data_IF_065529910861
#
_entry.id   IF_065529910861
#
_cell.length_a   1.000
_cell.length_b   1.000
_cell.length_c   1.000
_cell.angle_alpha   90.00
_cell.angle_beta   90.00
_cell.angle_gamma   90.00
#
_symmetry.space_group_name_H-M   'P 1'
#
loop_
_entity.id
_entity.type
_entity.pdbx_description
1 polymer ?
#
# COMPACT_ATOMS: atom_id res chain seq x y z
N UNK A 1 -71.69 0.78 -30.71
CA UNK A 1 -71.61 1.66 -30.66
C UNK A 1 -70.02 2.21 -30.28
N UNK A 2 -69.21 3.08 -30.86
CA UNK A 2 -68.12 3.71 -30.55
C UNK A 2 -67.50 3.72 -29.57
N UNK A 3 -66.19 4.03 -29.00
CA UNK A 3 -64.88 4.33 -29.76
C UNK A 3 -63.48 3.86 -29.09
N UNK A 4 -62.47 3.41 -29.25
CA UNK A 4 -61.04 4.24 -29.39
C UNK A 4 -60.87 5.12 -28.23
N UNK A 5 -59.58 4.60 -27.35
CA UNK A 5 -58.90 5.19 -26.85
C UNK A 5 -57.69 4.53 -26.59
N UNK A 6 -56.47 5.21 -27.19
CA UNK A 6 -55.19 4.52 -27.52
C UNK A 6 -54.50 5.96 -27.08
N UNK A 7 -53.38 4.68 -26.44
CA UNK A 7 -52.21 5.68 -25.77
C UNK A 7 -52.24 6.91 -24.88
N UNK A 8 -50.96 7.10 -23.79
CA UNK A 8 -49.75 7.56 -24.20
C UNK A 8 -49.48 7.74 -22.21
N UNK A 9 -48.11 7.74 -22.22
CA UNK A 9 -47.08 8.04 -21.49
C UNK A 9 -47.33 8.10 -20.02
N UNK A 10 -46.95 7.30 -19.40
CA UNK A 10 -45.55 8.10 -18.07
C UNK A 10 -45.17 6.54 -17.60
N UNK A 11 -44.14 6.08 -18.11
CA UNK A 11 -42.95 5.27 -17.11
C UNK A 11 -42.06 6.19 -16.81
N UNK A 12 -41.94 7.39 -16.71
CA UNK A 12 -40.80 8.23 -15.90
C UNK A 12 -40.48 8.59 -14.28
N UNK A 13 -39.56 8.24 -13.32
CA UNK A 13 -40.04 8.33 -11.87
C UNK A 13 -39.77 6.89 -11.45
N UNK A 14 -39.05 6.16 -10.67
CA UNK A 14 -37.87 6.90 -10.42
C UNK A 14 -37.43 5.59 -9.82
N UNK A 15 -35.90 5.42 -10.55
CA UNK A 15 -34.93 4.38 -9.22
C UNK A 15 -33.73 5.32 -9.60
N UNK A 16 -33.48 5.74 -8.38
CA UNK A 16 -32.80 7.22 -8.10
C UNK A 16 -31.17 6.21 -8.33
N UNK A 17 -30.15 7.84 -8.33
CA UNK A 17 -28.83 7.30 -8.41
C UNK A 17 -28.71 6.48 -7.55
N UNK A 18 -28.02 4.93 -7.64
CA UNK A 18 -26.83 4.74 -6.31
C UNK A 18 -25.78 4.94 -6.53
N UNK A 19 -25.02 5.58 -5.82
CA UNK A 19 -23.81 6.48 -6.29
C UNK A 19 -23.14 4.83 -5.34
N UNK A 20 -22.34 4.71 -6.09
CA UNK A 20 -20.72 4.12 -5.73
C UNK A 20 -20.98 2.70 -4.72
N UNK A 21 -22.38 2.28 -4.00
CA UNK A 21 -22.37 1.17 -3.29
C UNK A 21 -23.43 0.35 -3.60
N UNK A 22 -23.76 -1.00 -4.14
CA UNK A 22 -25.30 -1.45 -4.04
C UNK A 22 -25.17 -2.57 -4.40
N UNK A 23 -25.11 -2.50 -6.18
CA UNK A 23 -25.49 -3.37 -6.59
C UNK A 23 -25.11 -5.14 -6.60
N UNK A 24 -24.22 -5.28 -5.68
CA UNK A 24 -23.97 -6.95 -5.63
C UNK A 24 -24.70 -7.67 -4.51
N UNK A 25 -25.67 -6.44 -3.45
CA UNK A 25 -26.65 -7.26 -2.14
C UNK A 25 -28.00 -7.61 -2.80
N UNK A 26 -28.11 -7.05 -4.22
CA UNK A 26 -29.80 -7.53 -4.51
C UNK A 26 -29.77 -8.44 -5.24
N UNK A 27 -28.71 -9.48 -5.93
CA UNK A 27 -29.15 -10.64 -6.67
C UNK A 27 -28.75 -11.52 -5.60
N UNK A 28 -30.03 -12.58 -6.17
CA UNK A 28 -30.17 -14.07 -5.13
C UNK A 28 -29.00 -14.60 -5.65
N UNK A 29 -28.79 -15.96 -4.79
CA UNK A 29 -27.89 -16.80 -5.06
C UNK A 29 -28.13 -17.76 -5.97
N UNK A 30 -29.18 -17.42 -6.65
CA UNK A 30 -29.27 -18.09 -7.67
C UNK A 30 -28.54 -17.67 -9.45
N UNK A 31 -28.26 -18.80 -10.06
CA UNK A 31 -26.82 -18.42 -11.10
C UNK A 31 -27.71 -16.91 -12.12
N UNK A 32 -26.29 -17.29 -12.98
CA UNK A 32 -26.73 -15.87 -13.85
C UNK A 32 -28.01 -16.25 -14.69
N UNK A 33 -28.59 -15.29 -15.37
CA UNK A 33 -29.67 -15.86 -15.96
C UNK A 33 -29.29 -16.42 -18.07
N UNK A 34 -27.99 -16.92 -17.64
CA UNK A 34 -27.17 -17.65 -18.65
C UNK A 34 -27.72 -18.89 -18.09
N UNK A 35 -27.21 -19.20 -17.06
CA UNK A 35 -27.49 -20.67 -16.16
C UNK A 35 -28.55 -20.76 -16.21
N UNK A 36 -30.00 -19.59 -15.81
CA UNK A 36 -31.25 -20.18 -15.24
C UNK A 36 -31.95 -20.03 -17.00
N UNK A 37 -31.71 -19.58 -18.02
CA UNK A 37 -32.52 -18.87 -19.05
C UNK A 37 -32.04 -19.42 -20.17
N UNK A 38 -30.71 -19.74 -20.75
CA UNK A 38 -29.84 -19.90 -21.49
C UNK A 38 -29.51 -18.55 -22.46
N UNK A 39 -29.58 -17.78 -22.00
CA UNK A 39 -29.08 -16.28 -22.82
C UNK A 39 -27.94 -16.03 -22.25
N UNK A 40 -26.87 -15.98 -24.01
CA UNK A 40 -25.43 -15.76 -23.85
C UNK A 40 -24.75 -14.34 -24.42
N UNK A 41 -25.66 -13.65 -24.52
CA UNK A 41 -25.68 -12.24 -24.94
C UNK A 41 -26.57 -11.26 -24.32
N UNK A 42 -26.48 -9.62 -24.09
CA UNK A 42 -26.95 -8.73 -24.17
C UNK A 42 -28.73 -8.72 -24.54
N UNK A 43 -27.94 -8.81 -26.49
CA UNK A 43 -29.21 -8.68 -27.14
C UNK A 43 -30.32 -10.16 -27.00
N UNK A 44 -29.42 -11.23 -26.38
CA UNK A 44 -30.34 -12.16 -26.34
C UNK A 44 -31.21 -11.96 -24.54
N UNK A 45 -30.58 -11.71 -23.50
CA UNK A 45 -30.97 -11.11 -23.06
C UNK A 45 -32.62 -9.98 -23.23
N UNK A 46 -32.21 -9.16 -24.02
CA UNK A 46 -33.15 -8.49 -24.12
C UNK A 46 -34.15 -8.61 -25.25
N UNK A 47 -34.51 -10.18 -26.16
CA UNK A 47 -34.72 -10.51 -26.96
C UNK A 47 -36.13 -11.70 -25.80
N UNK A 48 -34.79 -12.17 -24.70
CA UNK A 48 -35.72 -12.92 -23.82
C UNK A 48 -36.66 -12.17 -22.91
N UNK A 49 -36.54 -10.67 -22.85
CA UNK A 49 -37.20 -9.57 -22.05
C UNK A 49 -38.63 -9.49 -22.51
N UNK A 50 -38.31 -9.17 -23.87
CA UNK A 50 -39.35 -8.79 -25.12
C UNK A 50 -40.49 -10.16 -25.16
N UNK A 51 -39.59 -11.41 -25.05
CA UNK A 51 -40.52 -12.45 -24.94
C UNK A 51 -41.38 -12.23 -23.75
N UNK A 52 -41.21 -12.10 -22.61
CA UNK A 52 -41.45 -12.27 -21.31
C UNK A 52 -42.88 -11.06 -20.97
N UNK A 53 -42.49 -10.42 -21.56
CA UNK A 53 -43.35 -9.21 -21.65
C UNK A 53 -44.32 -9.50 -22.36
N UNK A 54 -44.43 -10.19 -23.40
CA UNK A 54 -45.77 -10.69 -24.34
C UNK A 54 -46.56 -11.78 -23.86
N UNK A 55 -45.75 -12.64 -23.07
CA UNK A 55 -46.48 -13.59 -22.61
C UNK A 55 -47.01 -13.08 -21.57
N UNK A 56 -46.76 -12.09 -20.68
CA UNK A 56 -47.37 -11.39 -19.60
C UNK A 56 -48.61 -10.87 -20.07
N UNK A 57 -48.70 -10.03 -21.05
CA UNK A 57 -49.73 -9.51 -21.80
C UNK A 57 -50.95 -10.12 -22.92
N UNK A 58 -50.32 -11.67 -23.01
CA UNK A 58 -51.22 -12.86 -23.83
C UNK A 58 -51.53 -14.21 -22.88
N UNK A 59 -52.00 -13.98 -21.87
CA UNK A 59 -52.64 -14.91 -21.14
C UNK A 59 -52.90 -16.11 -22.27
N UNK A 60 -52.89 -17.54 -21.52
CA UNK A 60 -53.32 -18.28 -22.34
C UNK A 60 -54.91 -18.95 -22.40
N UNK A 61 -55.23 -18.70 -23.87
CA UNK A 61 -56.66 -18.75 -23.77
C UNK A 61 -57.41 -19.96 -23.18
N UNK A 62 -57.25 -20.94 -22.38
CA UNK A 62 -57.89 -21.94 -21.50
C UNK A 62 -56.95 -22.53 -20.49
N UNK A 63 -57.66 -21.27 -19.63
CA UNK A 63 -57.32 -21.65 -18.08
C UNK A 63 -58.94 -22.12 -17.94
N UNK A 64 -59.40 -22.94 -17.24
CA UNK A 64 -60.54 -24.15 -16.57
C UNK A 64 -61.44 -22.82 -15.65
N UNK A 65 -62.72 -22.27 -15.98
CA UNK A 65 -63.26 -21.59 -15.06
C UNK A 65 -63.15 -22.05 -13.68
N UNK A 66 -62.66 -21.29 -12.32
CA UNK A 66 -62.25 -22.09 -10.94
C UNK A 66 -63.42 -22.70 -10.31
N UNK A 67 -63.81 -24.12 -10.24
CA UNK A 67 -64.06 -24.73 -9.96
C UNK A 67 -64.34 -24.56 -8.37
N UNK A 68 -65.15 -24.18 -7.58
CA UNK A 68 -65.38 -23.76 -5.99
C UNK A 68 -64.84 -24.94 -5.11
N UNK A 69 -64.58 -25.95 -5.55
CA UNK A 69 -64.29 -27.08 -5.18
C UNK A 69 -62.91 -27.16 -4.66
N UNK A 70 -62.23 -26.88 -6.23
CA UNK A 70 -60.58 -26.65 -5.77
C UNK A 70 -59.88 -26.09 -5.40
N UNK A 71 -60.59 -24.93 -4.77
CA UNK A 71 -59.80 -23.48 -4.14
C UNK A 71 -60.24 -23.88 -2.55
N UNK A 72 -60.37 -25.00 -2.03
CA UNK A 72 -60.44 -25.69 -0.73
C UNK A 72 -59.36 -26.44 -0.33
N UNK A 73 -58.94 -26.76 -1.66
CA UNK A 73 -57.27 -27.66 -1.54
C UNK A 73 -56.08 -27.42 -2.14
N UNK A 74 -55.80 -26.25 -2.29
CA UNK A 74 -54.66 -25.78 -2.92
C UNK A 74 -53.76 -25.68 -1.76
N UNK A 75 -52.36 -26.31 -2.04
CA UNK A 75 -51.08 -26.32 -1.41
C UNK A 75 -50.80 -24.70 -1.15
N UNK A 76 -50.25 -24.43 -0.05
CA UNK A 76 -49.98 -22.69 0.26
C UNK A 76 -48.73 -22.42 -0.63
N UNK A 77 -47.99 -23.64 -1.35
CA UNK A 77 -46.93 -23.35 -2.25
C UNK A 77 -47.23 -23.47 -4.00
N UNK A 78 -48.08 -23.57 -4.59
CA UNK A 78 -48.25 -23.58 -5.67
C UNK A 78 -48.30 -21.64 -6.32
N UNK A 79 -47.15 -20.98 -6.76
CA UNK A 79 -46.69 -19.70 -7.02
C UNK A 79 -48.02 -19.63 -8.63
N UNK A 80 -48.71 -18.93 -8.32
CA UNK A 80 -49.58 -18.27 -10.04
C UNK A 80 -48.45 -18.63 -10.97
N UNK A 81 -48.91 -18.88 -12.26
CA UNK A 81 -47.92 -19.02 -13.51
C UNK A 81 -47.53 -17.47 -14.03
N UNK A 82 -48.40 -16.33 -13.36
CA UNK A 82 -47.76 -15.33 -13.98
C UNK A 82 -46.70 -14.11 -13.25
N UNK A 83 -46.95 -15.10 -11.56
CA UNK A 83 -45.49 -14.91 -10.54
C UNK A 83 -44.44 -15.24 -11.01
N UNK A 84 -44.37 -16.64 -11.31
CA UNK A 84 -43.18 -17.33 -12.34
C UNK A 84 -42.58 -16.22 -12.84
N UNK A 85 -43.39 -15.77 -14.05
CA UNK A 85 -42.69 -14.98 -15.58
C UNK A 85 -42.61 -13.62 -14.76
N UNK A 86 -43.19 -13.08 -14.01
CA UNK A 86 -42.45 -11.36 -12.90
C UNK A 86 -41.17 -12.00 -12.72
N UNK A 87 -41.04 -12.81 -12.26
CA UNK A 87 -39.66 -13.33 -11.48
C UNK A 87 -38.58 -13.43 -12.27
N UNK A 88 -38.99 -14.00 -13.43
CA UNK A 88 -38.17 -14.68 -14.53
C UNK A 88 -37.85 -13.06 -14.81
N UNK A 89 -38.81 -12.11 -15.12
CA UNK A 89 -39.04 -11.24 -16.00
C UNK A 89 -37.53 -10.09 -15.29
N UNK A 90 -37.95 -9.81 -14.19
CA UNK A 90 -36.89 -9.16 -13.14
C UNK A 90 -35.62 -9.81 -13.00
N UNK A 91 -35.30 -11.03 -13.10
CA UNK A 91 -33.86 -11.58 -13.15
C UNK A 91 -33.35 -11.34 -14.53
N UNK A 92 -34.06 -11.41 -15.68
CA UNK A 92 -33.53 -10.80 -16.76
C UNK A 92 -32.94 -9.14 -16.46
N UNK A 93 -34.04 -8.77 -16.10
CA UNK A 93 -33.88 -7.19 -16.37
C UNK A 93 -32.45 -6.73 -15.42
N UNK A 94 -32.05 -7.25 -14.16
CA UNK A 94 -31.19 -7.42 -13.24
C UNK A 94 -29.87 -7.26 -13.91
N UNK A 95 -30.14 -8.71 -14.61
CA UNK A 95 -28.80 -9.37 -15.23
C UNK A 95 -28.82 -8.08 -16.54
N UNK A 96 -30.13 -7.50 -17.33
CA UNK A 96 -29.55 -6.66 -18.28
C UNK A 96 -28.65 -5.37 -17.99
N UNK A 97 -28.95 -5.06 -16.92
CA UNK A 97 -28.38 -3.41 -16.20
C UNK A 97 -26.91 -4.44 -15.57
N UNK A 98 -26.96 -5.30 -15.17
CA UNK A 98 -25.08 -5.91 -14.96
C UNK A 98 -24.41 -5.84 -16.36
N UNK A 99 -24.87 -6.47 -17.23
CA UNK A 99 -24.12 -6.86 -18.75
C UNK A 99 -24.55 -5.23 -19.61
N UNK A 100 -24.98 -4.25 -19.04
CA UNK A 100 -24.97 -2.87 -19.97
C UNK A 100 -23.84 -2.38 -19.37
N UNK A 101 -23.90 -1.98 -18.07
CA UNK A 101 -22.37 -1.65 -17.10
C UNK A 101 -21.09 -2.44 -17.38
N UNK A 102 -21.33 -3.59 -17.46
CA UNK A 102 -20.20 -3.97 -17.80
C UNK A 102 -19.54 -4.41 -19.40
N UNK A 103 -20.40 -3.88 -20.82
CA UNK A 103 -19.62 -3.26 -21.87
C UNK A 103 -19.39 -1.95 -21.68
N UNK A 104 -19.78 -1.33 -20.80
CA UNK A 104 -19.64 0.47 -20.57
C UNK A 104 -18.14 0.08 -20.05
N UNK A 105 -17.62 -0.27 -19.35
CA UNK A 105 -16.81 -0.70 -18.27
C UNK A 105 -15.37 -1.29 -19.49
N UNK A 106 -16.14 -2.40 -19.97
CA UNK A 106 -15.06 -3.15 -21.31
C UNK A 106 -14.62 -2.05 -22.00
N UNK A 107 -15.52 -1.53 -22.84
CA UNK A 107 -15.59 -0.48 -23.87
C UNK A 107 -14.50 0.58 -23.27
N UNK A 108 -14.35 1.05 -22.42
CA UNK A 108 -13.87 2.53 -21.52
C UNK A 108 -12.33 1.97 -21.44
N UNK A 109 -11.79 0.34 -20.63
CA UNK A 109 -10.91 -0.30 -20.60
C UNK A 109 -10.13 -0.55 -21.76
N UNK A 110 -10.88 -0.77 -22.67
CA UNK A 110 -10.24 -0.79 -24.25
C UNK A 110 -9.72 0.78 -24.55
N UNK A 111 -10.47 1.42 -24.76
CA UNK A 111 -9.58 2.81 -25.19
C UNK A 111 -8.71 3.24 -24.39
N UNK A 112 -8.97 3.10 -23.16
CA UNK A 112 -7.47 3.49 -22.06
C UNK A 112 -6.04 2.83 -22.51
N UNK A 113 -6.65 1.23 -23.01
CA UNK A 113 -5.40 0.84 -23.06
C UNK A 113 -4.97 1.00 -24.76
N UNK A 114 -6.14 1.09 -25.44
CA UNK A 114 -5.31 1.56 -26.75
C UNK A 114 -4.34 3.27 -26.58
N UNK A 115 -5.13 3.90 -25.96
CA UNK A 115 -4.34 5.49 -25.95
C UNK A 115 -2.95 5.09 -24.94
N UNK A 116 -2.63 4.34 -23.76
CA UNK A 116 -1.49 3.72 -23.60
C UNK A 116 -0.68 3.30 -24.27
N UNK A 117 -1.13 2.56 -25.63
CA UNK A 117 -0.05 2.10 -26.53
C UNK A 117 0.04 2.87 -27.64
N UNK A 118 -0.58 3.87 -27.66
CA UNK A 118 -0.42 5.45 -28.29
C UNK A 118 0.43 6.11 -27.95
N UNK A 119 0.57 6.53 -26.76
CA UNK A 119 1.13 7.23 -26.10
C UNK A 119 2.77 7.01 -25.86
N UNK A 120 2.95 5.28 -25.98
CA UNK A 120 4.25 4.51 -25.68
C UNK A 120 5.10 4.98 -26.93
N UNK A 121 6.00 5.46 -26.57
CA UNK A 121 6.65 5.68 -27.97
C UNK A 121 8.09 4.95 -28.47
N UNK A 122 7.99 4.17 -29.07
CA UNK A 122 9.27 2.87 -29.71
C UNK A 122 10.65 3.70 -29.55
N UNK A 123 10.95 4.68 -29.41
CA UNK A 123 12.17 4.88 -30.15
C UNK A 123 12.97 5.58 -28.42
N UNK A 124 12.31 6.09 -27.67
CA UNK A 124 13.00 6.64 -26.04
C UNK A 124 11.34 7.17 -25.56
N UNK A 125 10.79 6.58 -24.55
CA UNK A 125 9.66 7.52 -23.86
C UNK A 125 10.31 8.17 -22.75
N UNK A 126 9.96 9.78 -22.59
CA UNK A 126 10.13 10.30 -21.61
C UNK A 126 10.14 9.83 -20.13
N UNK A 127 10.30 10.05 -18.93
CA UNK A 127 9.96 9.16 -17.82
C UNK A 127 8.36 10.28 -17.37
N UNK A 128 8.44 11.03 -18.14
CA UNK A 128 6.73 11.57 -18.27
C UNK A 128 5.82 10.68 -18.51
N UNK A 129 6.49 10.31 -20.01
CA UNK A 129 5.22 9.61 -21.09
C UNK A 129 5.56 8.38 -20.18
N UNK A 130 6.28 7.51 -19.77
CA UNK A 130 6.21 6.50 -18.73
C UNK A 130 5.32 6.02 -17.66
N UNK A 131 5.60 7.25 -17.17
CA UNK A 131 4.48 7.37 -16.26
C UNK A 131 2.75 7.53 -16.72
N UNK A 132 2.51 8.27 -17.72
CA UNK A 132 1.72 8.65 -17.81
C UNK A 132 0.77 7.26 -18.79
N UNK A 133 1.73 6.25 -19.33
CA UNK A 133 1.57 5.00 -19.75
C UNK A 133 1.16 4.32 -19.01
N UNK A 134 1.84 3.74 -17.51
CA UNK A 134 1.90 3.04 -16.15
C UNK A 134 0.69 3.37 -15.90
N UNK A 135 0.21 4.99 -15.34
CA UNK A 135 -1.31 5.44 -15.06
C UNK A 135 -2.62 4.99 -16.13
N UNK A 136 -2.29 5.14 -17.15
CA UNK A 136 -3.44 4.81 -18.55
C UNK A 136 -4.14 3.51 -18.18
N UNK A 137 -2.88 2.09 -18.03
CA UNK A 137 -2.83 0.81 -17.83
C UNK A 137 -3.45 0.78 -16.57
N UNK A 138 -3.07 1.28 -15.56
CA UNK A 138 -3.73 0.81 -14.20
C UNK A 138 -5.24 1.74 -13.88
N UNK A 139 -6.12 2.57 -15.02
CA UNK A 139 -7.14 2.71 -14.88
C UNK A 139 -7.89 1.69 -15.91
N UNK A 140 -7.37 1.45 -16.83
CA UNK A 140 -7.54 -0.08 -18.00
C UNK A 140 -8.16 -0.96 -17.16
N UNK A 141 -7.02 -1.38 -16.21
CA UNK A 141 -7.54 -2.62 -15.33
C UNK A 141 -8.31 -2.59 -14.41
N UNK A 142 -8.36 -1.26 -13.70
CA UNK A 142 -9.62 -0.80 -12.77
C UNK A 142 -11.33 -0.77 -13.05
N UNK A 143 -11.19 -0.31 -14.42
CA UNK A 143 -12.37 -0.36 -15.37
C UNK A 143 -13.01 -1.98 -15.74
N UNK A 144 -12.18 -2.93 -15.49
CA UNK A 144 -12.35 -4.39 -15.87
C UNK A 144 -12.53 -4.81 -14.53
N UNK A 145 -11.85 -4.41 -13.03
CA UNK A 145 -12.11 -4.99 -12.27
C UNK A 145 -13.43 -4.97 -11.34
N UNK A 146 -14.30 -3.72 -11.95
CA UNK A 146 -15.23 -3.22 -11.65
C UNK A 146 -16.55 -3.87 -12.70
N UNK A 147 -15.82 -4.70 -13.54
CA UNK A 147 -16.96 -5.49 -14.25
C UNK A 147 -17.40 -7.04 -13.07
N UNK A 148 -18.94 -7.12 -13.18
CA UNK A 148 -19.31 -8.25 -11.66
C UNK A 148 -18.79 -9.51 -12.56
N UNK A 149 -18.62 -10.27 -11.51
CA UNK A 149 -18.15 -11.56 -11.70
C UNK A 149 -19.32 -12.63 -12.00
N UNK A 150 -20.73 -12.05 -12.56
CA UNK A 150 -21.77 -12.67 -12.68
C UNK A 150 -22.46 -12.08 -13.97
N UNK A 151 -21.40 -11.17 -14.59
CA UNK A 151 -21.30 -10.91 -16.01
C UNK A 151 -21.30 -11.97 -16.57
N UNK A 152 -21.90 -12.11 -18.21
CA UNK A 152 -21.47 -12.93 -19.45
C UNK A 152 -19.84 -12.69 -19.74
N UNK A 153 -19.75 -10.88 -19.26
CA UNK A 153 -18.15 -11.02 -19.97
C UNK A 153 -17.25 -11.71 -18.54
N UNK A 154 -17.17 -12.06 -17.33
CA UNK A 154 -16.36 -12.01 -16.18
C UNK A 154 -15.23 -13.34 -16.59
N UNK A 155 -15.59 -14.22 -17.51
CA UNK A 155 -14.06 -14.84 -18.13
C UNK A 155 -13.40 -14.09 -19.28
N UNK A 156 -13.97 -13.33 -19.94
CA UNK A 156 -13.02 -12.44 -20.58
C UNK A 156 -12.27 -11.50 -20.11
N UNK A 157 -12.90 -10.54 -19.58
CA UNK A 157 -12.76 -9.72 -18.57
C UNK A 157 -11.18 -10.12 -17.35
N UNK A 158 -11.70 -11.61 -16.45
CA UNK A 158 -10.30 -12.24 -16.15
C UNK A 158 -9.44 -12.84 -16.86
N UNK A 159 -9.19 -12.91 -18.10
CA UNK A 159 -8.68 -13.36 -19.39
C UNK A 159 -7.62 -11.51 -19.60
N UNK A 160 -8.54 -10.61 -20.12
CA UNK A 160 -8.01 -9.26 -20.20
C UNK A 160 -7.28 -8.55 -19.00
N UNK A 161 -7.68 -8.83 -17.92
CA UNK A 161 -6.72 -7.90 -16.47
C UNK A 161 -5.65 -8.96 -16.96
N UNK A 162 -4.93 -10.19 -16.72
CA UNK A 162 -3.97 -10.98 -16.44
C UNK A 162 -2.89 -10.65 -18.24
N UNK A 163 -3.92 -10.15 -19.28
CA UNK A 163 -2.58 -8.84 -20.41
C UNK A 163 -2.61 -8.02 -19.89
N UNK A 164 -3.54 -7.18 -19.26
CA UNK A 164 -3.27 -5.86 -18.97
C UNK A 164 -2.25 -5.70 -17.75
N UNK A 165 -2.17 -6.31 -17.04
CA UNK A 165 -1.75 -6.53 -15.70
C UNK A 165 0.09 -6.91 -16.11
N UNK A 166 0.17 -7.83 -17.21
CA UNK A 166 1.53 -7.59 -18.29
C UNK A 166 1.94 -6.66 -18.33
N UNK A 167 1.29 -5.72 -19.49
CA UNK A 167 1.81 -4.59 -19.75
C UNK A 167 1.84 -3.46 -18.74
N UNK A 168 1.33 -3.60 -17.94
CA UNK A 168 1.22 -2.91 -16.68
C UNK A 168 2.87 -2.73 -15.91
N UNK A 169 3.48 -4.66 -15.62
CA UNK A 169 4.42 -5.12 -15.02
C UNK A 169 5.47 -4.35 -15.72
N UNK A 170 5.25 -4.61 -17.51
CA UNK A 170 6.76 -4.07 -18.15
C UNK A 170 6.71 -2.51 -17.89
N UNK A 171 6.27 -1.59 -18.09
CA UNK A 171 6.01 -0.35 -18.04
C UNK A 171 6.80 -0.03 -16.50
N UNK A 172 6.26 -0.14 -15.50
CA UNK A 172 6.53 -0.52 -14.47
C UNK A 172 7.97 -0.97 -13.84
N UNK A 173 8.48 -2.02 -14.36
CA UNK A 173 10.20 -2.48 -14.51
C UNK A 173 11.08 -1.72 -14.86
N UNK A 174 10.60 -1.19 -16.40
CA UNK A 174 11.19 -0.09 -17.09
C UNK A 174 11.51 1.46 -16.31
N UNK A 175 10.31 1.67 -15.78
CA UNK A 175 10.20 2.82 -14.61
C UNK A 175 11.32 2.74 -13.69
N UNK A 176 11.29 1.46 -12.90
CA UNK A 176 12.14 1.42 -11.59
C UNK A 176 13.75 1.55 -12.48
N UNK A 177 14.05 0.88 -13.30
CA UNK A 177 14.86 0.61 -13.74
C UNK A 177 16.12 2.46 -14.09
N UNK A 178 15.10 3.14 -14.70
CA UNK A 178 15.35 4.02 -15.32
C UNK A 178 15.25 5.04 -14.04
N UNK A 179 15.09 5.25 -12.69
CA UNK A 179 14.88 5.81 -11.65
C UNK A 179 16.06 5.29 -11.26
N UNK A 180 16.71 3.84 -11.20
CA UNK A 180 17.67 3.23 -10.36
C UNK A 180 18.54 3.67 -11.34
N UNK A 181 19.01 3.87 -12.22
CA UNK A 181 20.09 4.56 -13.01
C UNK A 181 20.42 5.65 -12.70
N UNK A 182 19.50 6.72 -12.57
CA UNK A 182 19.68 8.01 -11.55
C UNK A 182 20.40 7.85 -10.19
N UNK A 183 20.07 6.97 -9.32
CA UNK A 183 20.59 6.59 -7.96
C UNK A 183 22.16 6.18 -8.74
N UNK A 184 22.07 5.26 -9.70
CA UNK A 184 23.51 5.10 -9.65
C UNK A 184 24.45 5.95 -10.01
N UNK A 185 23.94 7.19 -11.08
CA UNK A 185 24.71 8.45 -11.15
C UNK A 185 24.98 9.33 -9.82
N UNK A 186 23.82 9.72 -9.54
CA UNK A 186 24.23 10.03 -7.69
C UNK A 186 25.28 9.78 -7.05
N UNK A 187 25.10 7.91 -7.26
CA UNK A 187 26.39 7.14 -6.05
C UNK A 187 27.53 7.84 -6.75
N UNK A 188 28.19 7.21 -7.88
CA UNK A 188 28.79 7.26 -8.82
C UNK A 188 29.60 9.30 -8.51
N UNK A 189 28.49 9.96 -8.81
CA UNK A 189 28.91 11.43 -8.05
C UNK A 189 29.17 12.02 -6.75
N UNK A 190 28.60 11.07 -5.93
CA UNK A 190 28.90 11.64 -4.61
C UNK A 190 30.39 10.74 -3.99
N UNK A 191 30.53 9.99 -4.75
CA UNK A 191 32.23 9.12 -4.27
C UNK A 191 31.59 7.91 -3.97
N UNK A 192 30.41 7.48 -3.18
CA UNK A 192 29.73 6.44 -2.60
C UNK A 192 30.46 4.98 -3.09
N UNK A 193 30.65 3.75 -2.29
CA UNK A 193 31.38 3.05 -2.63
C UNK A 193 30.24 1.96 -3.89
N UNK A 194 30.86 1.36 -4.66
CA UNK A 194 29.60 -0.04 -5.39
C UNK A 194 28.68 -0.39 -4.68
N UNK A 195 29.41 -0.87 -3.18
CA UNK A 195 28.40 -1.31 -2.75
C UNK A 195 26.71 -0.68 -1.63
N UNK A 196 27.33 0.69 -1.80
CA UNK A 196 26.05 1.43 -0.93
C UNK A 196 24.63 1.43 -1.79
N UNK A 197 23.85 1.38 -0.29
CA UNK A 197 22.66 1.51 -0.63
C UNK A 197 21.65 2.39 -0.64
N UNK A 198 20.76 2.73 -1.99
CA UNK A 198 20.30 4.48 -1.70
C UNK A 198 18.84 3.37 -1.66
N UNK A 199 17.86 4.15 -1.09
CA UNK A 199 16.04 4.00 -0.97
C UNK A 199 16.01 5.31 -0.83
N UNK A 200 15.06 5.66 -2.09
CA UNK A 200 14.10 7.10 -1.80
C UNK A 200 12.66 6.87 -2.04
N UNK A 201 11.48 7.65 -1.23
CA UNK A 201 10.43 6.98 -1.12
C UNK A 201 9.38 8.19 -0.30
N UNK A 202 8.24 8.33 -1.27
CA UNK A 202 7.41 9.12 -1.25
C UNK A 202 6.43 8.85 0.26
N UNK A 203 6.08 9.66 1.26
CA UNK A 203 4.76 8.92 2.52
C UNK A 203 4.05 8.23 1.01
N UNK A 204 3.64 8.04 0.16
CA UNK A 204 2.24 7.83 -0.55
C UNK A 204 2.73 6.15 -1.36
N UNK A 205 4.25 5.47 -0.51
CA UNK A 205 5.34 4.80 -1.19
C UNK A 205 5.38 4.37 -2.72
N UNK A 206 5.13 5.49 -2.94
CA UNK A 206 6.53 5.63 -4.64
C UNK A 206 7.89 5.88 -4.46
N UNK A 207 8.60 4.51 -5.04
CA UNK A 207 9.80 3.83 -3.98
C UNK A 207 10.38 3.54 -4.88
N UNK A 208 11.77 4.25 -4.95
CA UNK A 208 12.82 3.60 -5.98
C UNK A 208 14.41 3.37 -4.89
N UNK A 209 15.30 2.40 -5.91
CA UNK A 209 15.87 2.08 -4.47
C UNK A 209 17.07 1.36 -5.97
N UNK A 210 18.61 1.81 -5.02
CA UNK A 210 19.79 1.18 -5.72
C UNK A 210 20.37 0.03 -4.49
N UNK A 211 19.87 -1.47 -4.93
CA UNK A 211 20.61 -2.40 -3.92
C UNK A 211 20.13 -2.06 -2.81
N UNK A 212 18.56 -1.99 -2.72
CA UNK A 212 18.07 -1.58 -1.83
C UNK A 212 17.59 -3.05 -0.55
N UNK A 213 17.69 -3.86 -1.46
CA UNK A 213 17.28 -5.37 -0.33
C UNK A 213 18.77 -5.58 -0.05
N UNK A 214 19.43 -5.38 -0.24
CA UNK A 214 21.10 -5.88 -0.18
C UNK A 214 21.46 -5.26 1.41
N UNK A 215 21.99 -6.35 2.10
CA UNK A 215 22.14 -5.80 3.25
C UNK A 215 23.28 -5.24 3.31
N UNK A 216 24.12 -4.48 4.53
CA UNK A 216 24.67 -3.51 4.76
C UNK A 216 25.93 -4.43 5.09
N UNK A 217 27.25 -4.26 5.86
CA UNK A 217 28.24 -5.35 6.63
C UNK A 217 27.82 -4.73 8.00
N UNK A 218 26.89 -4.14 8.45
CA UNK A 218 26.18 -4.62 9.48
C UNK A 218 25.23 -3.05 9.71
N UNK A 219 23.92 -3.60 10.14
CA UNK A 219 22.88 -1.94 10.62
C UNK A 219 23.36 -1.06 11.35
N UNK A 220 24.74 -0.96 12.07
CA UNK A 220 25.35 0.07 13.30
C UNK A 220 24.21 0.48 13.88
N UNK A 221 23.78 1.61 14.55
CA UNK A 221 22.29 2.17 14.98
C UNK A 221 21.43 2.35 14.47
N UNK A 222 21.59 1.89 13.09
CA UNK A 222 20.10 2.35 12.30
C UNK A 222 18.96 1.65 13.03
N UNK A 223 19.70 -0.12 13.62
CA UNK A 223 18.66 -0.75 14.07
C UNK A 223 17.86 -0.02 15.42
N UNK A 224 17.82 0.87 15.70
CA UNK A 224 17.44 1.36 16.81
C UNK A 224 16.26 2.05 15.81
N UNK A 225 16.24 2.14 14.77
CA UNK A 225 14.67 1.81 14.44
C UNK A 225 13.39 1.18 14.21
N UNK A 226 13.87 -0.05 14.42
CA UNK A 226 12.43 -1.28 13.75
C UNK A 226 12.64 -1.49 15.86
N UNK A 227 14.01 -1.11 16.71
CA UNK A 227 13.52 -1.37 18.17
C UNK A 227 11.96 -0.41 18.59
N UNK A 228 12.39 0.99 18.09
CA UNK A 228 11.58 1.75 18.27
C UNK A 228 9.94 1.99 18.12
N UNK A 229 9.71 0.80 16.90
CA UNK A 229 8.20 0.65 16.56
C UNK A 229 7.97 -0.08 17.03
N UNK A 230 8.49 -1.14 17.37
CA UNK A 230 8.02 -2.65 17.88
C UNK A 230 7.71 -2.14 19.97
N UNK A 231 8.67 -1.22 20.23
CA UNK A 231 8.00 -0.63 21.22
C UNK A 231 6.85 0.03 20.98
N UNK A 232 6.75 1.12 20.24
CA UNK A 232 5.05 1.96 19.80
C UNK A 232 3.81 0.72 19.51
N UNK A 233 4.22 -0.24 18.72
CA UNK A 233 3.28 -1.41 18.71
C UNK A 233 2.77 -2.09 20.62
N UNK A 234 3.97 -2.58 21.30
CA UNK A 234 3.83 -3.09 22.43
C UNK A 234 2.77 -1.91 23.29
N UNK A 235 3.25 -1.35 23.09
CA UNK A 235 2.69 -0.25 24.60
C UNK A 235 1.30 0.67 24.25
N UNK A 236 1.37 0.31 22.48
CA UNK A 236 -0.19 0.27 22.12
C UNK A 236 -1.27 -0.48 22.42
N UNK A 237 -1.22 -1.91 21.89
CA UNK A 237 -1.62 -2.97 22.39
C UNK A 237 -1.85 -3.02 23.89
N UNK A 238 -0.78 -3.18 24.53
CA UNK A 238 -1.19 -3.36 26.08
C UNK A 238 -0.77 -2.09 26.98
N UNK A 239 -1.87 -1.09 26.21
CA UNK A 239 -2.14 0.25 26.55
C UNK A 239 -0.96 0.49 27.81
N UNK A 240 0.30 0.73 27.36
CA UNK A 240 1.01 0.83 28.69
C UNK A 240 1.51 2.34 28.23
N UNK A 241 1.51 3.09 29.41
CA UNK A 241 1.93 4.23 29.26
C UNK A 241 4.04 4.87 28.77
N UNK A 242 3.89 5.46 28.03
CA UNK A 242 5.16 6.07 27.33
C UNK A 242 5.76 6.52 29.10
N UNK A 243 5.22 6.98 30.60
CA UNK A 243 5.59 7.49 31.08
C UNK A 243 6.17 6.33 32.09
N UNK A 244 5.54 5.07 31.57
CA UNK A 244 6.17 4.20 33.09
C UNK A 244 7.65 3.87 33.06
N UNK A 245 8.37 3.78 34.31
CA UNK A 245 9.69 3.87 34.81
C UNK A 245 10.33 2.60 34.53
N UNK A 246 11.15 2.55 33.63
CA UNK A 246 12.15 1.10 34.02
C UNK A 246 13.50 1.22 34.13
N UNK A 247 13.59 0.11 35.05
CA UNK A 247 15.33 0.42 35.49
C UNK A 247 15.99 0.04 34.78
N UNK A 248 16.92 0.65 34.36
CA UNK A 248 18.08 0.35 33.42
C UNK A 248 19.28 -0.47 34.41
N UNK A 249 19.22 -1.75 33.48
CA UNK A 249 20.24 -2.94 34.42
C UNK A 249 21.42 -2.18 34.33
N UNK A 250 22.51 -2.88 35.39
CA UNK A 250 24.57 -2.75 35.31
C UNK A 250 24.54 -3.28 34.24
N UNK A 251 24.17 -4.51 34.19
CA UNK A 251 24.75 -5.39 32.85
C UNK A 251 24.31 -4.62 31.36
N UNK A 252 23.56 -3.94 31.37
CA UNK A 252 23.19 -3.11 29.90
C UNK A 252 24.13 -2.01 29.84
N UNK A 253 25.55 -1.84 30.88
CA UNK A 253 26.09 -0.16 30.77
C UNK A 253 27.32 -1.07 29.13
N UNK A 254 27.67 0.02 28.65
CA UNK A 254 28.39 0.15 27.79
C UNK A 254 29.00 1.20 27.19
N UNK A 255 30.24 1.69 26.39
CA UNK A 255 30.48 3.06 26.16
C UNK A 255 29.40 3.53 25.57
N UNK A 256 29.04 5.08 25.63
CA UNK A 256 28.39 5.67 24.99
C UNK A 256 28.23 6.68 24.94
N UNK A 257 27.74 8.29 24.16
CA UNK A 257 27.71 9.63 25.12
C UNK A 257 26.30 9.94 25.03
N UNK A 258 25.42 9.03 26.20
CA UNK A 258 24.75 9.07 26.63
C UNK A 258 24.33 9.58 27.81
N UNK A 259 22.98 10.16 27.83
CA UNK A 259 22.81 10.86 29.45
C UNK A 259 22.49 9.60 30.58
N UNK A 260 21.92 8.67 30.03
CA UNK A 260 21.43 6.94 30.23
C UNK A 260 22.52 6.26 31.93
N UNK A 261 22.31 6.67 32.41
CA UNK A 261 23.19 5.96 33.70
C UNK A 261 22.48 4.62 33.80
N UNK A 262 23.46 3.47 34.05
CA UNK A 262 22.58 2.06 34.62
C UNK A 262 22.53 2.20 36.08
N UNK A 263 21.40 1.18 36.45
CA UNK A 263 20.81 1.14 38.31
C UNK A 263 20.36 2.80 38.57
N UNK A 264 19.64 3.31 36.99
CA UNK A 264 18.97 4.62 37.65
C UNK A 264 17.59 3.92 36.88
N UNK A 265 16.15 4.14 37.01
CA UNK A 265 14.69 4.38 36.30
C UNK A 265 14.75 5.64 35.56
N UNK A 266 14.59 5.04 33.93
CA UNK A 266 13.79 6.55 33.02
C UNK A 266 12.33 5.94 32.69
N UNK A 267 11.81 6.43 31.97
CA UNK A 267 10.63 6.51 31.55
C UNK A 267 10.63 5.86 29.88
N UNK A 268 10.24 4.75 29.89
CA UNK A 268 9.66 4.14 28.53
C UNK A 268 9.85 5.68 27.08
N UNK A 269 9.37 6.44 27.28
CA UNK A 269 9.83 7.70 26.96
C UNK A 269 11.03 8.17 26.72
N UNK A 270 12.08 8.56 27.40
CA UNK A 270 13.12 8.84 27.86
C UNK A 270 14.53 8.30 27.68
N UNK A 271 13.93 6.63 27.44
CA UNK A 271 14.93 5.90 27.25
C UNK A 271 14.58 5.69 25.37
N UNK A 272 13.38 5.46 25.29
CA UNK A 272 13.12 6.01 23.28
C UNK A 272 13.80 6.55 22.99
N UNK A 273 13.88 8.53 23.61
CA UNK A 273 14.26 9.53 23.18
C UNK A 273 15.57 9.04 23.05
N UNK A 274 16.39 9.06 23.89
CA UNK A 274 18.06 8.76 24.11
C UNK A 274 18.50 7.87 22.91
N UNK A 275 17.79 6.81 22.85
CA UNK A 275 18.15 5.68 21.78
C UNK A 275 17.75 6.68 20.23
N UNK A 276 16.90 7.37 20.26
CA UNK A 276 17.05 8.13 18.39
C UNK A 276 17.56 9.34 18.66
N UNK A 277 17.78 10.27 19.61
CA UNK A 277 18.08 11.55 19.42
C UNK A 277 19.54 11.52 19.54
N UNK A 278 20.19 10.65 20.44
CA UNK A 278 21.58 10.47 20.74
C UNK A 278 22.52 9.28 20.55
N UNK A 279 21.72 8.07 19.91
CA UNK A 279 22.28 7.12 19.69
C UNK A 279 22.52 6.49 20.85
N UNK A 280 21.93 6.63 22.18
CA UNK A 280 22.27 5.27 23.14
C UNK A 280 21.97 3.92 22.66
N UNK A 281 23.70 3.44 23.38
CA UNK A 281 23.58 1.75 22.88
C UNK A 281 22.69 1.15 24.39
N UNK A 282 23.07 2.15 25.70
CA UNK A 282 22.55 1.71 27.02
C UNK A 282 21.12 1.52 27.17
N UNK A 283 20.37 2.50 26.52
CA UNK A 283 18.84 3.02 26.42
C UNK A 283 18.52 1.81 25.60
N UNK A 284 18.69 1.29 24.24
CA UNK A 284 18.49 0.79 23.44
C UNK A 284 18.62 -1.22 23.78
N UNK A 285 20.00 -1.45 24.68
CA UNK A 285 20.02 -2.83 25.44
C UNK A 285 19.02 -3.24 26.44
N UNK A 286 18.79 -1.49 27.71
CA UNK A 286 17.35 -2.00 27.94
C UNK A 286 16.14 -2.05 27.23
N UNK A 287 15.54 -1.32 26.24
CA UNK A 287 14.59 -2.08 25.60
C UNK A 287 14.42 -3.18 24.78
N UNK A 288 15.75 -3.66 24.52
CA UNK A 288 15.77 -4.61 23.82
C UNK A 288 15.38 -6.00 24.78
N UNK A 289 16.48 -5.82 26.16
CA UNK A 289 15.58 -6.37 27.35
C UNK A 289 13.81 -6.37 27.71
N UNK A 290 13.64 -4.93 27.57
CA UNK A 290 12.56 -4.79 28.32
C UNK A 290 11.05 -5.76 27.16
N UNK A 291 11.51 -5.62 25.79
CA UNK A 291 10.79 -6.05 24.79
C UNK A 291 10.92 -8.04 24.72
N UNK A 292 12.13 -8.35 24.44
CA UNK A 292 12.54 -9.32 24.68
C UNK A 292 13.05 -9.26 22.85
N UNK A 293 13.91 -9.93 22.49
CA UNK A 293 14.68 -9.93 20.90
C UNK A 293 13.10 -11.05 19.43
N UNK A 294 12.68 -11.81 20.69
CA UNK A 294 11.51 -12.82 20.09
C UNK A 294 10.64 -12.15 19.93
N UNK A 295 10.04 -10.86 20.48
CA UNK A 295 8.91 -10.20 20.70
C UNK A 295 9.34 -9.32 19.34
N UNK A 296 10.23 -8.79 19.26
CA UNK A 296 10.42 -7.98 18.64
C UNK A 296 10.81 -8.41 17.03
N UNK A 297 11.40 -9.54 16.73
CA UNK A 297 11.20 -10.00 15.48
C UNK A 297 9.81 -11.12 14.92
N UNK A 298 8.93 -11.37 16.03
CA UNK A 298 7.78 -11.77 16.03
C UNK A 298 6.50 -10.48 15.34
N UNK A 299 6.95 -9.16 15.52
CA UNK A 299 6.62 -8.15 15.18
C UNK A 299 6.91 -7.99 14.13
N UNK A 300 8.14 -7.41 14.09
CA UNK A 300 8.50 -7.11 12.55
C UNK A 300 8.71 -7.96 11.18
N UNK A 301 8.22 -9.19 11.67
CA UNK A 301 7.60 -10.67 11.16
C UNK A 301 6.36 -10.64 10.57
N UNK A 302 5.13 -10.07 11.61
CA UNK A 302 3.66 -9.78 11.26
C UNK A 302 3.80 -8.48 10.55
N UNK A 303 4.77 -7.56 10.37
CA UNK A 303 4.46 -6.48 9.66
C UNK A 303 5.18 -7.25 8.28
N UNK A 304 5.74 -8.10 7.65
CA UNK A 304 5.90 -8.07 6.26
C UNK A 304 7.52 -8.03 6.17
N UNK A 305 8.51 -7.86 7.68
CA UNK A 305 10.07 -7.90 6.96
C UNK A 305 10.50 -8.93 7.39
N UNK A 306 10.69 -9.23 6.08
CA UNK A 306 11.57 -10.89 6.58
C UNK A 306 12.80 -10.51 6.14
N UNK A 307 13.36 -9.73 6.45
CA UNK A 307 15.10 -9.82 6.46
C UNK A 307 15.43 -8.88 7.45
N UNK A 308 14.83 -7.91 8.17
CA UNK A 308 15.12 -6.86 9.33
C UNK A 308 15.30 -8.03 11.21
N UNK A 309 16.44 -8.24 11.79
CA UNK A 309 16.05 -9.36 12.51
C UNK A 309 16.99 -8.25 14.05
N UNK A 310 16.44 -8.42 14.66
CA UNK A 310 17.10 -7.72 16.03
C UNK A 310 17.67 -8.80 17.26
N UNK A 311 18.86 -9.58 16.86
CA UNK A 311 19.36 -11.01 17.46
C UNK A 311 20.04 -10.34 18.79
N UNK A 312 21.02 -9.18 18.53
CA UNK A 312 22.06 -9.04 19.23
C UNK A 312 22.15 -7.45 19.50
N UNK A 313 22.23 -7.22 21.34
CA UNK A 313 22.27 -6.25 22.25
C UNK A 313 23.33 -5.23 21.70
N UNK A 314 23.94 -3.49 21.35
CA UNK A 314 25.03 -3.06 21.16
C UNK A 314 25.78 -2.89 21.74
N UNK A 315 27.04 -3.32 21.27
CA UNK A 315 28.63 -2.90 22.15
C UNK A 315 29.05 -1.33 21.87
N UNK A 316 29.63 -0.74 22.91
CA UNK A 316 30.47 0.27 22.65
C UNK A 316 32.05 -0.59 22.39
N UNK A 317 33.25 0.57 22.76
CA UNK A 317 34.35 0.49 22.05
C UNK A 317 35.15 -1.14 22.87
N UNK A 318 34.45 -1.12 24.35
CA UNK A 318 35.34 -2.27 24.69
C UNK A 318 34.32 -2.90 26.12
N UNK A 319 33.17 -2.62 26.19
CA UNK A 319 32.42 -3.23 27.33
C UNK A 319 31.02 -4.02 26.32
N UNK A 320 31.02 -5.31 26.72
CA UNK A 320 29.84 -6.18 26.51
C UNK A 320 29.02 -6.12 27.13
N UNK A 321 27.75 -6.63 26.48
CA UNK A 321 26.41 -6.04 27.71
C UNK A 321 26.47 -7.41 27.78
N UNK A 322 25.51 -7.65 29.09
CA UNK A 322 25.41 -9.45 29.76
C UNK A 322 24.28 -9.49 29.19
N UNK A 323 24.20 -11.01 28.42
CA UNK A 323 23.20 -11.39 27.62
C UNK A 323 22.91 -10.62 26.42
N UNK A 324 24.22 -10.84 25.54
CA UNK A 324 23.84 -10.00 24.16
C UNK A 324 23.27 -10.39 23.59
N UNK A 325 22.49 -12.22 23.30
CA UNK A 325 21.65 -12.54 22.44
C UNK A 325 23.05 -13.46 21.59
N UNK A 326 21.83 -13.89 20.39
CA UNK A 326 22.94 -14.43 19.46
C UNK A 326 22.67 -14.41 17.90
N UNK A 327 23.71 -14.36 17.28
CA UNK A 327 23.35 -13.63 15.77
C UNK A 327 23.67 -12.56 15.64
N UNK A 328 23.39 -12.21 14.34
CA UNK A 328 23.78 -10.82 13.72
C UNK A 328 22.12 -10.17 13.79
N UNK A 329 22.58 -9.12 14.16
CA UNK A 329 21.41 -7.66 13.37
C UNK A 329 21.87 -7.76 12.37
N UNK A 330 20.25 -7.39 11.56
CA UNK A 330 20.65 -7.33 10.40
C UNK A 330 18.80 -6.34 9.83
N UNK A 331 19.43 -5.82 8.62
CA UNK A 331 18.47 -5.17 8.14
C UNK A 331 18.70 -4.61 6.36
N UNK A 332 17.54 -3.77 5.88
CA UNK A 332 18.12 -3.68 4.56
C UNK A 332 17.19 -1.88 4.94
N UNK A 333 17.64 -1.15 3.52
CA UNK A 333 17.55 0.24 3.20
C UNK A 333 16.05 0.42 2.65
N UNK A 334 15.80 -0.78 2.31
CA UNK A 334 14.01 -0.79 1.72
C UNK A 334 12.72 -1.07 2.82
N UNK A 335 13.62 -2.13 3.53
CA UNK A 335 12.74 -2.15 5.23
C UNK A 335 12.96 -0.95 5.73
N UNK A 336 14.25 -0.38 6.43
CA UNK A 336 14.31 1.00 6.78
C UNK A 336 13.35 1.99 6.24
N UNK A 337 13.54 2.22 5.08
CA UNK A 337 12.70 3.25 4.47
C UNK A 337 11.21 3.23 4.50
N UNK A 338 10.72 1.65 4.33
CA UNK A 338 9.34 1.37 4.32
C UNK A 338 8.53 1.44 6.49
N UNK A 339 9.87 1.28 7.14
CA UNK A 339 9.74 1.91 8.58
C UNK A 339 9.46 3.31 8.68
N UNK A 340 10.23 3.95 8.29
CA UNK A 340 9.98 5.30 8.44
C UNK A 340 9.02 6.17 7.69
N UNK A 341 8.54 5.39 6.13
CA UNK A 341 7.23 6.16 5.69
C UNK A 341 5.69 5.58 6.55
N UNK A 342 5.92 4.61 7.71
CA UNK A 342 4.99 3.92 8.35
C UNK A 342 4.99 5.04 10.06
N UNK A 343 6.03 5.19 10.30
CA UNK A 343 6.31 6.25 11.12
C UNK A 343 5.61 7.74 10.46
N UNK A 344 6.24 8.31 9.21
CA UNK A 344 5.78 9.94 9.35
C UNK A 344 4.42 9.66 8.63
N UNK A 345 3.67 8.29 8.63
CA UNK A 345 2.30 8.05 7.92
C UNK A 345 1.15 8.56 8.87
N UNK A 346 2.20 8.11 10.49
CA UNK A 346 1.11 8.00 11.83
C UNK A 346 0.63 6.44 12.03
N UNK A 347 1.22 5.45 11.27
CA UNK A 347 1.12 4.54 11.46
C UNK A 347 1.36 3.24 12.08
N UNK A 348 2.35 4.30 13.58
CA UNK A 348 2.64 3.68 14.97
C UNK A 348 1.44 4.25 15.75
N UNK A 349 0.79 3.78 17.15
CA UNK A 349 0.50 4.29 18.01
C UNK A 349 1.60 5.17 18.31
N UNK A 350 1.39 6.21 18.98
CA UNK A 350 2.36 7.78 19.52
C UNK A 350 3.63 7.86 18.54
N UNK A 351 3.28 7.90 17.30
CA UNK A 351 4.25 8.47 16.17
C UNK A 351 4.33 9.64 16.54
N UNK A 352 4.11 10.24 17.19
CA UNK A 352 4.61 12.15 17.22
C UNK A 352 5.89 11.48 18.18
N UNK A 353 5.53 10.98 19.14
CA UNK A 353 7.00 10.81 20.06
C UNK A 353 8.29 10.67 19.47
N UNK A 354 8.11 9.52 18.39
CA UNK A 354 9.36 8.88 17.71
C UNK A 354 9.43 10.27 16.67
N UNK A 355 8.80 10.87 16.00
CA UNK A 355 8.90 11.93 15.09
C UNK A 355 10.03 12.72 15.67
N UNK A 356 9.24 13.62 17.12
CA UNK A 356 9.94 14.66 17.88
C UNK A 356 11.47 14.19 18.14
N UNK A 357 11.32 12.60 18.41
CA UNK A 357 12.77 12.08 19.01
C UNK A 357 14.06 12.08 17.33
N UNK A 358 13.59 11.80 16.13
CA UNK A 358 14.34 11.93 14.95
C UNK A 358 14.65 13.50 14.89
N UNK A 359 13.65 14.07 14.46
CA UNK A 359 13.60 15.85 14.93
C UNK A 359 14.82 16.45 15.81
N UNK A 360 15.13 15.58 17.15
CA UNK A 360 16.02 15.93 18.07
C UNK A 360 17.38 15.36 18.11
N UNK A 361 17.56 14.83 16.84
CA UNK A 361 18.81 13.89 16.44
C UNK A 361 20.27 15.15 16.69
N UNK A 362 21.07 14.48 17.03
CA UNK A 362 21.62 15.70 17.92
C UNK A 362 23.01 15.50 17.08
N UNK A 363 23.45 13.92 16.04
CA UNK A 363 24.57 13.72 14.97
C UNK A 363 23.76 14.33 14.07
N UNK A 364 23.98 16.06 13.55
CA UNK A 364 23.23 16.53 12.11
C UNK A 364 24.79 16.66 11.05
N UNK A 365 25.52 15.77 11.02
CA UNK A 365 26.33 15.66 10.26
C UNK A 365 26.05 14.98 8.81
N UNK A 366 25.14 14.25 8.53
CA UNK A 366 25.18 13.74 7.30
C UNK A 366 23.73 13.73 6.42
N UNK A 367 22.06 13.44 7.34
CA UNK A 367 21.36 14.41 6.81
C UNK A 367 20.86 15.85 6.76
N UNK A 368 20.99 15.94 7.64
CA UNK A 368 20.54 17.47 8.01
C UNK A 368 21.56 18.39 7.50
N UNK A 369 23.02 18.14 7.33
CA UNK A 369 23.96 18.88 6.74
C UNK A 369 23.47 18.49 4.95
N UNK A 370 23.00 17.53 4.22
CA UNK A 370 22.85 17.42 2.84
C UNK A 370 21.96 17.95 2.86
N UNK A 371 21.01 18.72 3.26
CA UNK A 371 19.58 19.08 2.90
C UNK A 371 20.16 20.40 3.57
N UNK A 372 20.69 20.96 3.70
CA UNK A 372 21.06 22.66 3.70
C UNK A 372 21.45 23.47 2.39
N UNK A 373 21.09 24.75 2.51
CA UNK A 373 21.46 25.29 1.48
C UNK A 373 20.47 25.11 0.14
N UNK A 374 19.38 23.91 0.24
CA UNK A 374 18.85 23.15 -1.05
C UNK A 374 17.37 24.63 -0.84
N UNK A 375 16.73 25.14 -1.38
CA UNK A 375 15.27 25.99 -1.87
C UNK A 375 14.34 25.09 -1.81
N UNK A 376 13.29 25.59 -1.00
CA UNK A 376 11.72 24.41 -0.82
C UNK A 376 12.35 23.16 -0.13
N UNK A 377 13.36 23.17 0.60
CA UNK A 377 13.57 22.06 1.62
C UNK A 377 13.49 22.15 2.54
N UNK A 378 12.64 21.01 4.02
CA UNK A 378 12.57 21.20 5.12
C UNK A 378 13.36 19.95 5.71
N UNK A 379 14.34 20.15 6.31
CA UNK A 379 14.79 18.49 7.18
C UNK A 379 13.53 18.22 8.46
N UNK A 380 12.83 17.22 8.46
CA UNK A 380 12.05 17.06 9.70
C UNK A 380 12.74 15.60 10.56
N UNK A 381 13.84 14.81 10.62
CA UNK A 381 14.08 14.34 11.83
C UNK A 381 15.34 13.37 10.28
N UNK A 382 15.87 12.72 11.09
CA UNK A 382 16.81 11.38 11.77
C UNK A 382 17.50 10.43 11.83
N UNK A 383 17.38 9.26 11.80
CA UNK A 383 18.58 8.46 11.90
C UNK A 383 19.90 7.90 11.80
N UNK A 384 21.29 8.43 12.21
CA UNK A 384 22.15 7.99 12.23
C UNK A 384 22.97 6.66 12.32
N UNK A 385 23.89 5.97 11.78
CA UNK A 385 24.27 4.54 12.02
C UNK A 385 25.56 4.75 11.75
N UNK A 386 26.49 4.94 12.14
CA UNK A 386 28.01 4.80 12.61
C UNK A 386 28.49 3.27 13.32
N UNK A 387 29.64 2.83 12.50
CA UNK A 387 30.55 1.94 13.15
C UNK A 387 31.82 1.91 12.39
N UNK A 388 32.90 0.80 13.13
CA UNK A 388 34.47 0.50 11.70
C UNK A 388 33.65 0.11 10.53
N UNK A 389 32.88 -0.15 10.03
CA UNK A 389 32.86 -0.90 8.77
C UNK A 389 31.09 -0.02 8.23
N UNK A 390 30.57 0.83 8.58
CA UNK A 390 28.96 1.30 7.92
C UNK A 390 29.26 2.39 8.49
N UNK A 391 28.55 3.17 7.42
CA UNK A 391 28.25 4.73 7.80
C UNK A 391 26.90 4.69 6.98
N UNK A 392 25.57 5.35 7.87
CA UNK A 392 24.59 5.42 7.03
C UNK A 392 23.56 6.45 7.67
N UNK A 393 22.78 6.93 6.86
CA UNK A 393 21.22 7.71 7.49
C UNK A 393 19.94 7.36 6.97
N UNK A 394 18.72 7.64 7.75
CA UNK A 394 17.93 7.36 7.03
C UNK A 394 16.80 9.08 7.56
N UNK A 395 16.91 9.93 6.51
CA UNK A 395 16.27 11.12 6.17
C UNK A 395 14.80 11.37 6.17
N UNK A 396 14.11 11.81 6.90
CA UNK A 396 12.89 12.84 6.69
C UNK A 396 12.65 13.95 6.19
N UNK A 397 12.20 14.14 4.83
CA UNK A 397 12.55 15.87 4.42
C UNK A 397 11.16 15.98 3.66
N UNK A 398 10.96 17.64 4.21
CA UNK A 398 9.83 17.61 2.89
C UNK A 398 11.16 18.33 1.68
N UNK A 399 10.15 17.94 0.56
CA UNK A 399 10.63 18.61 -0.37
C UNK A 399 9.82 19.18 -1.65
N UNK A 400 9.53 20.21 -2.02
CA UNK A 400 8.75 20.85 -3.04
C UNK A 400 7.14 20.69 -2.63
N UNK A 401 7.06 21.08 -1.08
CA UNK A 401 5.45 20.44 -0.31
C UNK A 401 5.39 18.85 0.21
N UNK A 402 6.28 17.95 -0.75
CA UNK A 402 5.77 16.61 -0.69
C UNK A 402 6.59 15.96 0.41
N UNK A 403 6.29 14.91 1.00
CA UNK A 403 7.23 14.35 2.35
C UNK A 403 7.99 13.05 1.84
N UNK A 404 9.54 13.32 1.72
CA UNK A 404 9.90 11.72 1.15
C UNK A 404 11.45 11.43 2.42
N UNK A 405 11.43 10.17 2.26
CA UNK A 405 12.03 9.16 2.72
C UNK A 405 13.34 9.15 2.30
N UNK A 406 14.40 9.65 1.91
CA UNK A 406 15.82 9.15 1.85
C UNK A 406 16.95 8.18 2.66
N UNK A 407 17.17 7.13 2.50
CA UNK A 407 17.99 6.48 2.99
C UNK A 407 19.20 5.73 2.41
N UNK A 408 19.98 6.37 3.10
CA UNK A 408 21.49 5.69 2.25
C UNK A 408 22.48 4.87 3.49
N UNK A 409 23.31 4.18 2.82
CA UNK A 409 24.20 3.47 3.22
C UNK A 409 25.25 3.00 2.47
N UNK A 410 26.72 3.30 3.20
CA UNK A 410 27.63 2.64 2.09
C UNK A 410 28.68 2.00 3.70
N UNK A 411 29.24 0.68 3.01
CA UNK A 411 29.82 -0.22 3.99
C UNK A 411 31.71 0.75 3.81
N UNK A 412 31.69 2.10 4.28
CA UNK A 412 32.74 2.73 4.29
C UNK A 412 32.46 3.52 5.24
N UNK A 413 33.04 3.22 6.75
CA UNK A 413 32.78 4.29 7.49
C UNK A 413 33.36 5.70 7.32
N UNK A 414 34.22 5.96 6.47
CA UNK A 414 35.05 7.31 6.29
C UNK A 414 34.43 8.19 5.08
N UNK A 415 33.27 7.32 4.57
CA UNK A 415 31.94 7.94 3.88
C UNK A 415 31.40 8.93 4.04
N UNK A 416 31.57 9.83 5.50
CA UNK A 416 30.40 10.60 6.10
C UNK A 416 30.47 11.79 5.14
N UNK A 417 31.33 12.41 4.37
CA UNK A 417 30.45 13.44 3.48
C UNK A 417 30.00 12.68 2.44
N UNK A 418 30.47 11.66 1.58
CA UNK A 418 29.71 11.34 1.01
C UNK A 418 28.63 10.95 0.91
N UNK A 419 28.28 10.34 2.25
CA UNK A 419 26.65 9.90 2.17
C UNK A 419 25.89 11.18 2.18
N UNK A 420 26.31 12.43 3.00
CA UNK A 420 25.52 13.71 3.02
C UNK A 420 25.55 14.08 1.49
N UNK A 421 26.58 14.34 0.73
CA UNK A 421 26.65 14.48 -0.51
C UNK A 421 25.58 13.94 -1.44
N UNK A 422 25.60 12.64 -1.17
CA UNK A 422 24.29 11.98 -1.78
C UNK A 422 23.01 11.59 -1.89
N UNK A 423 22.47 12.34 -0.01
CA UNK A 423 21.18 12.87 0.31
C UNK A 423 20.84 13.94 -0.19
N UNK A 424 22.35 14.82 -0.54
CA UNK A 424 22.24 16.77 -0.94
C UNK A 424 21.64 16.57 -2.68
N UNK A 425 22.38 15.76 -2.95
CA UNK A 425 22.05 15.58 -5.12
C UNK A 425 21.08 14.52 -4.86
N UNK A 426 20.69 13.77 -4.36
CA UNK A 426 19.35 13.06 -4.28
C UNK A 426 18.27 14.48 -4.20
N UNK A 427 18.28 15.17 -3.15
CA UNK A 427 17.02 16.13 -2.80
C UNK A 427 17.29 17.04 -3.90
N UNK A 428 18.47 17.59 -4.29
CA UNK A 428 18.29 18.95 -5.39
C UNK A 428 17.91 18.61 -6.63
N UNK A 429 17.93 17.50 -6.83
CA UNK A 429 17.49 16.55 -8.25
C UNK A 429 15.68 16.18 -8.45
N UNK A 430 15.06 16.11 -7.01
CA UNK A 430 13.81 15.91 -6.53
C UNK A 430 13.38 17.96 -6.46
N UNK A 431 14.41 18.49 -5.98
CA UNK A 431 13.64 20.39 -6.44
C UNK A 431 13.93 20.41 -7.60
N UNK A 432 15.06 19.93 -8.77
CA UNK A 432 14.71 20.46 -9.74
C UNK A 432 13.86 19.61 -10.70
N UNK A 433 13.48 18.60 -10.70
CA UNK A 433 12.27 17.71 -11.59
C UNK A 433 11.53 17.32 -11.28
N UNK A 434 11.31 17.69 -9.69
CA UNK A 434 9.94 17.41 -8.98
C UNK A 434 9.29 16.01 -8.18
N UNK A 435 10.53 15.08 -9.12
CA UNK A 435 9.99 13.73 -8.60
C UNK A 435 11.36 12.94 -8.69
N UNK A 436 11.97 11.88 -8.39
CA UNK A 436 12.82 10.95 -9.19
C UNK A 436 12.45 10.18 -10.20
#
# INVERSE_FOLDING_TARGET
MRQVWRWATTVTGTMAMIVGMGLTQALPSFGTASELYGAGSLKELITLRDRLIQELETPPKNQPEPNFFNSLFTDPLEFEPNEILLQKLKTVEIQMLVEERAEDNWKQAIRLATQAQQVANPNDPSPQQRKQVQELWGKAINNLEEISPHSLLARQTSNKIKEYKFSLSEITDELLDARSKILEQIRKESGLTRQAMLTVCTIKRDCVNLRGNEPPASPASLIKVPVAIALLHKIGEEKISLEQKVLVVGGNFTEDASSIQARQSYSLKDLMGQMIDHSSNIATNQLIDYLGSDYINKYLESQGYKFTKVNFKLMGDHIMPWRPGTGRNRLTSNELTEMMVQIYNYEHPSSQVLIDALNRQYDRVIGYAGLQGLPKTQWLGEKTGQNSKVIGTTVAAQINGEKYIITAIDNNTANVPQISTSVHKIAEYIVENGQL
#
